data_IF_021176244310
#
_entry.id   IF_021176244310
#
_cell.length_a   1.000
_cell.length_b   1.000
_cell.length_c   1.000
_cell.angle_alpha   90.00
_cell.angle_beta   90.00
_cell.angle_gamma   90.00
#
_symmetry.space_group_name_H-M   'P 1'
#
loop_
_entity.id
_entity.type
_entity.pdbx_description
1 polymer ?
#
# COMPACT_ATOMS: atom_id res chain seq x y z
N UNK A 1 -56.44 -5.81 13.01
CA UNK A 1 -55.93 -5.15 11.58
C UNK A 1 -54.73 -4.56 11.88
N UNK A 2 -53.48 -4.61 12.02
CA UNK A 2 -52.16 -4.14 12.33
C UNK A 2 -51.66 -3.44 11.32
N UNK A 3 -51.39 -2.39 11.29
CA UNK A 3 -50.70 -1.65 9.92
C UNK A 3 -49.24 -1.54 10.30
N UNK A 4 -48.79 -2.04 8.85
CA UNK A 4 -47.73 -2.16 8.67
C UNK A 4 -46.80 -0.96 9.04
N UNK A 5 -45.31 -1.11 9.13
CA UNK A 5 -44.48 0.08 9.09
C UNK A 5 -44.12 0.72 8.18
N UNK A 6 -44.26 1.89 8.25
CA UNK A 6 -43.48 2.43 6.74
C UNK A 6 -42.30 2.46 6.62
N UNK A 7 -41.37 2.06 5.67
CA UNK A 7 -40.42 1.63 5.07
C UNK A 7 -39.81 3.29 5.11
N UNK A 8 -38.97 3.67 6.16
CA UNK A 8 -37.63 4.80 5.95
C UNK A 8 -37.37 4.70 4.67
N UNK A 9 -37.67 5.75 3.50
CA UNK A 9 -37.02 6.02 3.16
C UNK A 9 -35.27 5.74 2.73
N UNK A 10 -35.12 6.02 1.45
CA UNK A 10 -33.32 5.62 1.03
C UNK A 10 -32.63 6.50 1.30
N UNK A 11 -31.68 6.74 2.48
CA UNK A 11 -30.81 7.12 3.24
C UNK A 11 -29.40 7.49 2.09
N UNK A 12 -30.01 8.92 1.63
CA UNK A 12 -28.89 9.69 0.62
C UNK A 12 -27.83 9.40 0.97
N UNK A 13 -26.88 8.40 0.01
CA UNK A 13 -25.53 8.59 0.34
C UNK A 13 -24.07 9.67 -0.30
N UNK A 14 -24.93 10.73 -0.60
CA UNK A 14 -24.20 11.71 -1.51
C UNK A 14 -23.12 12.76 -0.36
N UNK A 15 -23.65 13.05 0.79
CA UNK A 15 -22.55 13.27 1.96
C UNK A 15 -21.02 12.44 1.87
N UNK A 16 -21.61 10.96 1.78
CA UNK A 16 -20.15 10.05 2.17
C UNK A 16 -19.79 10.02 0.44
N UNK A 17 -19.97 10.48 -0.61
CA UNK A 17 -19.69 10.77 -1.60
C UNK A 17 -18.47 11.64 -1.56
N UNK A 18 -18.96 12.28 -1.48
CA UNK A 18 -18.35 13.73 -1.59
C UNK A 18 -17.08 14.08 -0.59
N UNK A 19 -17.44 13.37 0.23
CA UNK A 19 -16.53 12.99 1.50
C UNK A 19 -15.27 12.04 1.01
N UNK A 20 -15.47 11.31 0.25
CA UNK A 20 -14.62 10.41 -0.52
C UNK A 20 -13.85 11.07 -1.67
N UNK A 21 -14.38 11.68 -2.37
CA UNK A 21 -13.91 12.34 -3.64
C UNK A 21 -13.08 13.62 -2.61
N UNK A 22 -13.23 14.41 -2.24
CA UNK A 22 -12.13 15.11 -1.08
C UNK A 22 -11.26 14.27 -0.61
N UNK A 23 -11.25 12.95 -0.13
CA UNK A 23 -10.44 12.45 0.26
C UNK A 23 -9.22 12.07 -0.66
N UNK A 24 -9.86 11.32 -1.85
CA UNK A 24 -8.93 11.22 -2.85
C UNK A 24 -8.08 12.02 -3.90
N UNK A 25 -9.03 13.46 -3.87
CA UNK A 25 -8.09 14.60 -4.48
C UNK A 25 -6.81 15.28 -3.25
N UNK A 26 -7.23 14.82 -2.17
CA UNK A 26 -6.32 15.29 -1.16
C UNK A 26 -4.72 14.17 -1.27
N UNK A 27 -5.52 12.72 -1.43
CA UNK A 27 -4.10 11.45 -1.91
C UNK A 27 -3.29 12.14 -3.17
N UNK A 28 -3.89 12.31 -4.10
CA UNK A 28 -3.15 12.76 -5.38
C UNK A 28 -2.85 14.08 -5.34
N UNK A 29 -3.01 15.17 -4.73
CA UNK A 29 -2.60 16.56 -4.05
C UNK A 29 -0.95 16.10 -3.91
N UNK A 30 -1.18 15.40 -2.28
CA UNK A 30 0.26 14.56 -1.69
C UNK A 30 1.07 13.70 -2.64
N UNK A 31 0.56 13.22 -3.37
CA UNK A 31 1.77 12.35 -4.29
C UNK A 31 1.65 13.62 -5.21
N UNK A 32 1.34 14.39 -6.12
CA UNK A 32 1.78 14.91 -6.95
C UNK A 32 2.70 16.20 -6.35
N UNK A 33 2.37 16.30 -5.03
CA UNK A 33 3.79 17.11 -4.08
C UNK A 33 4.98 16.67 -3.69
N UNK A 34 5.05 15.17 -3.51
CA UNK A 34 6.07 14.12 -3.17
C UNK A 34 7.17 14.45 -4.49
N UNK A 35 6.13 14.41 -6.03
CA UNK A 35 7.02 13.90 -7.25
C UNK A 35 7.60 15.97 -7.41
N UNK A 36 6.73 16.53 -7.13
CA UNK A 36 7.77 18.03 -7.28
C UNK A 36 8.64 18.34 -6.77
N UNK A 37 8.85 17.68 -5.33
CA UNK A 37 9.84 17.88 -4.36
C UNK A 37 11.13 16.85 -4.60
N UNK A 38 10.70 15.96 -5.22
CA UNK A 38 11.91 14.35 -5.96
C UNK A 38 12.19 15.66 -7.02
N UNK A 39 11.36 15.99 -8.15
CA UNK A 39 11.99 16.97 -9.67
C UNK A 39 12.81 18.38 -9.00
N UNK A 40 12.74 18.84 -7.63
CA UNK A 40 12.83 20.25 -7.26
C UNK A 40 14.48 19.54 -6.85
N UNK A 41 14.85 18.35 -6.28
CA UNK A 41 15.86 17.66 -5.82
C UNK A 41 16.92 17.48 -6.84
N UNK A 42 16.37 16.75 -7.71
CA UNK A 42 17.26 16.54 -8.68
C UNK A 42 17.49 17.49 -9.48
N UNK A 43 16.89 18.79 -9.95
CA UNK A 43 17.46 20.07 -10.44
C UNK A 43 18.56 20.66 -9.29
N UNK A 44 18.48 20.74 -8.40
CA UNK A 44 19.72 21.32 -6.99
C UNK A 44 20.92 20.57 -7.51
N UNK A 45 20.44 19.12 -7.03
CA UNK A 45 21.95 18.20 -7.42
C UNK A 45 21.66 16.55 -8.21
N UNK A 46 22.51 16.84 -9.64
CA UNK A 46 21.92 15.28 -10.29
C UNK A 46 22.45 14.08 -9.02
N UNK A 47 23.02 14.48 -8.99
CA UNK A 47 23.56 12.77 -7.51
C UNK A 47 22.70 12.53 -6.47
N UNK A 48 21.71 13.84 -6.47
CA UNK A 48 20.90 13.51 -5.46
C UNK A 48 19.80 12.17 -5.41
N UNK A 49 19.73 12.12 -6.92
CA UNK A 49 18.40 10.83 -6.99
C UNK A 49 19.52 9.95 -7.35
N UNK A 50 20.70 9.80 -7.74
CA UNK A 50 21.66 8.48 -7.26
C UNK A 50 21.70 8.26 -6.48
N UNK A 51 21.23 8.05 -5.16
CA UNK A 51 21.26 7.74 -3.68
C UNK A 51 20.21 6.34 -3.67
N UNK A 52 20.95 5.29 -3.71
CA UNK A 52 20.78 4.11 -4.32
C UNK A 52 19.57 3.55 -2.93
N UNK A 53 19.46 4.02 -1.62
CA UNK A 53 18.16 4.15 -0.84
C UNK A 53 18.17 4.96 -0.06
N UNK A 54 16.94 5.42 0.86
CA UNK A 54 16.53 5.84 1.78
C UNK A 54 17.50 5.61 2.91
N UNK A 55 17.50 6.67 3.69
CA UNK A 55 18.24 6.93 5.14
C UNK A 55 17.29 5.84 5.68
N UNK A 56 18.34 4.91 6.80
CA UNK A 56 18.09 3.71 7.64
C UNK A 56 17.62 4.48 8.95
N UNK A 57 16.44 4.02 9.96
CA UNK A 57 16.03 4.39 11.05
C UNK A 57 17.23 4.36 12.13
N UNK A 58 17.19 5.50 13.28
CA UNK A 58 18.69 5.36 14.10
C UNK A 58 19.31 3.80 14.75
N UNK A 59 17.69 3.40 15.10
CA UNK A 59 17.89 2.18 15.78
C UNK A 59 18.13 0.94 14.85
N UNK A 60 17.89 0.74 13.75
CA UNK A 60 18.98 -0.26 12.66
C UNK A 60 20.56 0.33 12.37
N UNK A 61 20.38 1.30 12.53
CA UNK A 61 21.82 1.86 12.15
C UNK A 61 22.77 1.90 13.51
N UNK A 62 22.01 1.20 14.65
CA UNK A 62 23.03 1.14 15.74
C UNK A 62 23.47 -0.18 15.63
N UNK A 63 22.66 -1.56 15.19
CA UNK A 63 22.85 -2.59 14.88
C UNK A 63 23.78 -2.88 13.95
N UNK A 64 24.47 -2.13 13.13
CA UNK A 64 25.73 -1.82 11.81
C UNK A 64 26.86 -2.47 13.09
N UNK A 65 27.00 -1.72 13.91
CA UNK A 65 28.22 -2.21 14.37
C UNK A 65 28.24 -2.74 16.09
N UNK A 66 27.37 -3.74 16.21
CA UNK A 66 26.44 -3.99 17.50
C UNK A 66 27.17 -5.89 17.35
N UNK A 67 29.00 -5.79 17.76
CA UNK A 67 28.92 -7.43 17.66
C UNK A 67 29.65 -7.75 16.66
N UNK A 68 29.87 -9.03 16.06
CA UNK A 68 30.35 -9.39 14.92
C UNK A 68 29.53 -10.37 13.90
N UNK A 69 29.62 -9.85 13.11
CA UNK A 69 29.08 -10.74 11.46
C UNK A 69 29.37 -12.09 11.54
N UNK A 70 30.63 -12.40 12.02
CA UNK A 70 31.06 -13.91 12.34
C UNK A 70 29.75 -14.87 13.29
N UNK A 71 29.37 -13.92 14.08
CA UNK A 71 28.50 -14.71 15.43
C UNK A 71 27.15 -14.24 14.84
N UNK A 72 26.78 -13.93 13.92
CA UNK A 72 25.11 -13.27 13.33
C UNK A 72 25.27 -11.72 13.97
N UNK A 73 26.40 -11.32 15.04
CA UNK A 73 25.64 -9.94 15.30
C UNK A 73 26.02 -8.67 13.82
N UNK A 74 26.21 -7.63 14.46
CA UNK A 74 27.06 -6.34 13.30
C UNK A 74 26.32 -6.55 12.03
N UNK A 75 27.22 -6.25 11.22
CA UNK A 75 26.87 -5.96 9.53
C UNK A 75 25.74 -7.28 9.58
N UNK A 76 26.13 -8.46 9.39
CA UNK A 76 24.84 -9.52 9.48
C UNK A 76 23.53 -9.33 10.01
N UNK A 77 23.32 -8.85 10.80
CA UNK A 77 21.97 -8.47 11.83
C UNK A 77 21.21 -7.37 11.14
N UNK A 78 22.30 -6.29 10.73
CA UNK A 78 21.41 -5.07 9.89
C UNK A 78 21.42 -5.50 8.35
N UNK A 79 21.78 -6.08 8.04
CA UNK A 79 21.40 -6.57 6.55
C UNK A 79 20.18 -7.78 6.62
N UNK A 80 20.11 -8.08 7.78
CA UNK A 80 18.55 -9.29 7.68
C UNK A 80 17.28 -8.63 8.07
N UNK A 81 17.79 -7.12 9.31
CA UNK A 81 16.83 -6.53 9.14
C UNK A 81 16.14 -5.29 7.92
N UNK A 82 17.32 -4.93 7.29
CA UNK A 82 17.21 -4.57 6.23
C UNK A 82 16.60 -5.37 4.98
N UNK A 83 16.76 -6.73 4.78
CA UNK A 83 16.01 -7.71 3.94
C UNK A 83 14.31 -7.52 4.48
N UNK A 84 14.03 -7.70 5.60
CA UNK A 84 12.24 -7.81 5.76
C UNK A 84 11.61 -6.73 5.50
N UNK A 85 12.15 -5.50 5.31
CA UNK A 85 11.69 -4.22 4.84
C UNK A 85 11.26 -4.10 2.94
N UNK A 86 10.03 -4.19 3.02
CA UNK A 86 10.22 -4.24 1.29
C UNK A 86 10.76 -2.98 0.76
N UNK A 87 10.87 -3.20 -0.45
CA UNK A 87 11.85 -2.43 -1.12
C UNK A 87 11.28 -1.33 -1.39
N UNK A 88 9.77 -1.17 -2.16
CA UNK A 88 9.24 0.20 -2.18
C UNK A 88 9.42 1.12 -0.64
N UNK A 89 9.71 0.91 0.50
CA UNK A 89 10.04 1.82 1.86
C UNK A 89 11.89 1.90 1.86
N UNK A 90 12.35 1.13 0.61
CA UNK A 90 13.82 0.92 1.09
C UNK A 90 14.16 2.39 -0.08
N UNK A 91 13.52 2.26 -1.61
CA UNK A 91 14.10 2.45 -2.62
C UNK A 91 12.83 4.09 -2.85
N UNK A 92 13.03 5.11 -3.41
CA UNK A 92 12.12 5.58 -3.91
C UNK A 92 11.74 5.46 -5.38
N UNK A 93 12.57 4.54 -5.96
CA UNK A 93 12.47 4.54 -7.62
C UNK A 93 12.74 2.54 -7.71
N UNK A 94 12.05 1.95 -8.43
CA UNK A 94 12.23 0.38 -8.80
C UNK A 94 13.74 0.09 -9.66
N UNK A 95 14.54 0.12 -8.95
CA UNK A 95 16.03 -0.05 -9.93
C UNK A 95 16.06 -0.87 -10.91
N UNK A 96 15.11 -1.90 -10.48
CA UNK A 96 15.39 -3.19 -12.03
C UNK A 96 13.90 -3.38 -12.60
N UNK A 97 14.12 -3.56 -13.58
CA UNK A 97 12.94 -4.04 -13.98
C UNK A 97 11.88 -5.11 -13.84
N UNK A 98 12.59 -6.30 -12.87
CA UNK A 98 11.87 -7.17 -11.86
C UNK A 98 10.81 -6.15 -11.46
N UNK A 99 11.05 -5.16 -10.86
CA UNK A 99 10.75 -4.85 -9.38
C UNK A 99 9.35 -3.64 -10.54
N UNK A 100 9.16 -3.38 -11.64
CA UNK A 100 8.69 -2.64 -12.08
C UNK A 100 6.78 -3.12 -12.01
N UNK A 101 6.98 -4.67 -12.15
CA UNK A 101 5.95 -5.38 -11.87
C UNK A 101 5.37 -5.47 -10.19
N UNK A 102 4.13 -4.79 -9.61
CA UNK A 102 3.86 -5.06 -8.38
C UNK A 102 4.65 -4.20 -7.77
N UNK A 103 5.65 -2.97 -8.07
CA UNK A 103 5.63 -1.87 -7.21
C UNK A 103 5.05 -1.48 -6.62
N UNK A 104 4.30 -0.77 -5.57
CA UNK A 104 3.74 -0.32 -4.61
C UNK A 104 1.95 -0.83 -4.66
N UNK A 105 2.10 -1.82 -5.12
CA UNK A 105 0.64 -2.90 -5.42
C UNK A 105 -0.36 -2.30 -4.46
N UNK A 106 0.25 -2.45 -3.18
CA UNK A 106 -0.78 -2.49 -2.17
C UNK A 106 -1.56 -1.18 -1.74
N UNK A 107 -1.25 0.23 -2.33
CA UNK A 107 -1.73 1.52 -2.53
C UNK A 107 -2.90 1.04 -3.46
N UNK A 108 -2.98 0.20 -4.48
CA UNK A 108 -3.61 -0.05 -6.10
C UNK A 108 -5.11 -1.25 -5.19
N UNK A 109 -4.58 -2.14 -4.51
CA UNK A 109 -4.73 -3.28 -3.94
C UNK A 109 -5.56 -2.70 -2.27
N UNK A 110 -5.45 -1.87 -2.11
CA UNK A 110 -6.40 -0.95 -0.29
C UNK A 110 -8.02 -1.34 -0.98
N UNK A 111 -8.73 -1.07 -2.13
CA UNK A 111 -9.67 -1.24 -2.76
C UNK A 111 -10.22 -2.33 -2.72
N UNK A 112 -9.39 -3.68 -3.02
CA UNK A 112 -9.93 -5.05 -3.32
C UNK A 112 -9.46 -5.85 -1.80
N UNK A 113 -10.86 -5.59 -1.10
CA UNK A 113 -10.63 -6.90 0.22
C UNK A 113 -10.42 -8.01 -0.49
N UNK A 114 -9.34 -8.72 0.11
CA UNK A 114 -8.87 -9.94 -0.21
C UNK A 114 -9.55 -10.91 0.10
N UNK A 115 -10.62 -11.44 -0.84
CA UNK A 115 -10.81 -12.71 -0.40
C UNK A 115 -10.25 -14.05 0.44
N UNK A 116 -10.49 -14.33 1.58
CA UNK A 116 -9.52 -15.00 2.70
C UNK A 116 -9.30 -16.53 1.71
N UNK A 117 -10.35 -16.93 0.44
CA UNK A 117 -9.79 -17.95 -0.36
C UNK A 117 -10.31 -16.89 -1.94
N UNK A 118 -9.49 -17.25 -2.32
CA UNK A 118 -9.27 -16.20 -4.02
C UNK A 118 -10.02 -17.51 -5.07
N UNK A 119 -10.11 -18.85 -4.70
CA UNK A 119 -10.98 -19.29 -5.45
C UNK A 119 -12.66 -19.65 -5.12
N UNK A 120 -12.83 -19.04 -3.71
CA UNK A 120 -14.48 -18.65 -3.43
C UNK A 120 -15.09 -17.36 -4.66
N UNK A 121 -13.91 -16.36 -4.54
CA UNK A 121 -14.48 -15.33 -5.43
C UNK A 121 -14.46 -15.54 -6.72
N UNK A 122 -13.52 -16.29 -7.56
CA UNK A 122 -13.88 -16.94 -8.69
C UNK A 122 -15.57 -17.69 -9.16
N UNK A 123 -15.51 -18.81 -7.63
CA UNK A 123 -16.40 -19.32 -7.94
C UNK A 123 -18.02 -18.42 -7.93
N UNK A 124 -17.83 -17.53 -7.22
CA UNK A 124 -19.09 -16.56 -6.60
C UNK A 124 -18.96 -15.89 -7.95
N UNK A 125 -18.37 -15.45 -8.37
CA UNK A 125 -18.87 -14.32 -9.81
C UNK A 125 -18.61 -14.77 -11.23
N UNK A 126 -18.19 -16.44 -11.26
CA UNK A 126 -18.38 -17.31 -12.34
C UNK A 126 -19.86 -18.07 -12.17
N UNK A 127 -20.57 -18.92 -11.17
CA UNK A 127 -20.95 -19.91 -10.95
C UNK A 127 -22.55 -19.14 -10.52
N UNK A 128 -22.81 -18.25 -9.67
CA UNK A 128 -23.81 -17.76 -8.74
C UNK A 128 -24.03 -16.47 -9.39
N UNK A 129 -25.52 -16.22 -9.85
CA UNK A 129 -25.79 -14.97 -10.16
C UNK A 129 -26.45 -14.28 -8.77
N UNK A 130 -26.35 -13.32 -9.02
CA UNK A 130 -26.50 -11.95 -8.42
C UNK A 130 -28.13 -12.27 -7.64
N UNK A 131 -29.17 -13.25 -7.65
CA UNK A 131 -30.47 -13.36 -7.36
C UNK A 131 -30.68 -14.90 -7.46
N UNK A 132 -29.47 -15.67 -7.27
CA UNK A 132 -29.82 -17.27 -7.43
C UNK A 132 -28.91 -18.16 -6.48
N UNK A 133 -29.38 -18.34 -5.18
CA UNK A 133 -29.18 -19.03 -4.20
C UNK A 133 -28.12 -18.42 -2.87
N UNK A 134 -28.26 -17.94 -2.08
CA UNK A 134 -27.74 -17.50 -0.76
C UNK A 134 -26.51 -18.57 -0.51
N UNK A 135 -25.39 -18.30 -0.59
CA UNK A 135 -24.06 -19.22 0.28
C UNK A 135 -24.05 -18.75 1.27
N UNK A 136 -24.24 -18.89 2.83
CA UNK A 136 -24.35 -18.72 3.96
C UNK A 136 -23.17 -19.45 4.22
N UNK A 137 -21.97 -18.22 5.39
CA UNK A 137 -21.12 -18.68 5.87
C UNK A 137 -21.17 -18.95 7.57
#
# INVERSE_FOLDING_TARGET
>A
MTSKPRKEGLKINALQALKREMEEKDKEKKEKDSQKKLEEKAKTDPDSLLVEMRPVSPETKKVLYDGFSALGGGRYAYLQKRKLKAPEVKYEFPITSAWEVGWRLQDCVSQQKPENFGRTRVIRDTFYRPNGILYKH
#
